data_IF_146615265543
#
_entry.id   IF_146615265543
#
_cell.length_a   1.000
_cell.length_b   1.000
_cell.length_c   1.000
_cell.angle_alpha   90.00
_cell.angle_beta   90.00
_cell.angle_gamma   90.00
#
_symmetry.space_group_name_H-M   'P 1'
#
loop_
_entity.id
_entity.type
_entity.pdbx_description
1 polymer ?
#
# COMPACT_ATOMS: atom_id res chain seq x y z
N UNK A 1 47.07 -31.85 -44.06
CA UNK A 1 47.11 -32.02 -42.66
C UNK A 1 46.35 -31.33 -41.82
N UNK A 2 44.92 -31.71 -41.57
CA UNK A 2 44.22 -30.84 -41.05
C UNK A 2 43.75 -31.09 -39.97
N UNK A 3 44.36 -30.03 -38.33
CA UNK A 3 44.30 -30.13 -36.66
C UNK A 3 43.06 -30.07 -36.59
N UNK A 4 42.47 -30.72 -36.33
CA UNK A 4 40.87 -30.88 -36.01
C UNK A 4 41.11 -30.69 -33.88
N UNK A 5 41.11 -29.02 -34.06
CA UNK A 5 40.56 -28.79 -32.45
C UNK A 5 39.62 -29.08 -31.75
N UNK A 6 39.41 -30.32 -30.93
CA UNK A 6 38.32 -30.44 -30.25
C UNK A 6 38.02 -29.63 -28.70
N UNK A 7 36.99 -28.57 -29.35
CA UNK A 7 36.76 -27.71 -27.87
C UNK A 7 35.80 -28.75 -26.84
N UNK A 8 36.53 -29.16 -25.90
CA UNK A 8 35.88 -29.88 -24.97
C UNK A 8 35.21 -29.04 -23.73
N UNK A 9 33.83 -28.65 -24.29
CA UNK A 9 32.88 -28.18 -23.52
C UNK A 9 32.83 -28.44 -22.04
N UNK A 10 33.50 -28.23 -21.21
CA UNK A 10 33.02 -28.49 -19.87
C UNK A 10 32.13 -28.18 -19.72
N UNK A 11 31.11 -28.90 -19.28
CA UNK A 11 29.84 -29.10 -18.47
C UNK A 11 30.25 -28.44 -17.07
N UNK A 12 30.19 -27.65 -17.34
CA UNK A 12 29.88 -26.56 -15.61
C UNK A 12 28.84 -27.11 -14.64
N UNK A 13 29.58 -28.58 -14.16
CA UNK A 13 28.08 -28.74 -12.83
C UNK A 13 27.96 -27.78 -11.95
N UNK A 14 26.52 -27.47 -12.40
CA UNK A 14 26.17 -26.73 -11.49
C UNK A 14 25.93 -27.00 -9.93
N UNK A 15 26.68 -26.89 -8.88
CA UNK A 15 26.74 -26.87 -7.52
C UNK A 15 25.67 -26.43 -7.00
N UNK A 16 24.76 -27.05 -5.42
CA UNK A 16 23.94 -26.52 -4.80
C UNK A 16 24.09 -24.92 -4.45
N UNK A 17 22.50 -24.87 -3.73
CA UNK A 17 22.68 -23.14 -3.92
C UNK A 17 23.81 -22.66 -2.89
N UNK A 18 24.04 -21.51 -3.18
CA UNK A 18 25.46 -20.67 -2.57
C UNK A 18 24.82 -20.02 -1.46
N UNK A 19 25.87 -19.56 -0.35
CA UNK A 19 25.77 -18.28 0.36
C UNK A 19 25.41 -17.28 -0.39
N UNK A 20 24.50 -16.13 0.19
CA UNK A 20 24.86 -14.91 -0.46
C UNK A 20 24.46 -14.79 -2.24
N UNK A 21 24.01 -16.08 -2.83
CA UNK A 21 23.76 -16.66 -4.02
C UNK A 21 22.54 -15.25 -4.37
N UNK A 22 21.78 -15.46 -3.61
CA UNK A 22 20.07 -14.63 -4.01
C UNK A 22 20.11 -13.04 -3.17
N UNK A 23 21.79 -12.31 -2.71
CA UNK A 23 22.01 -11.21 -2.01
C UNK A 23 21.30 -10.29 -2.74
N UNK A 24 21.98 -9.74 -3.93
CA UNK A 24 21.23 -8.79 -4.82
C UNK A 24 19.49 -8.96 -4.93
N UNK A 25 18.97 -10.33 -5.43
CA UNK A 25 17.58 -10.32 -5.63
C UNK A 25 17.04 -9.76 -4.22
N UNK A 26 17.22 -10.54 -3.12
CA UNK A 26 17.17 -9.96 -1.54
C UNK A 26 16.55 -8.80 -1.37
N UNK A 27 17.98 -7.86 -1.76
CA UNK A 27 18.51 -6.74 -1.19
C UNK A 27 17.26 -5.67 -2.24
N UNK A 28 17.05 -6.01 -3.35
CA UNK A 28 16.23 -5.40 -4.31
C UNK A 28 14.56 -5.41 -3.61
N UNK A 29 14.29 -6.60 -3.15
CA UNK A 29 13.54 -7.09 -2.53
C UNK A 29 12.94 -6.46 -0.72
N UNK A 30 13.76 -6.33 -0.40
CA UNK A 30 14.20 -5.59 1.09
C UNK A 30 13.75 -3.94 0.96
N UNK A 31 13.95 -3.29 -0.35
CA UNK A 31 13.41 -2.28 -0.61
C UNK A 31 11.80 -2.13 -0.27
N UNK A 32 11.28 -2.90 -0.81
CA UNK A 32 9.66 -2.81 -1.20
C UNK A 32 9.55 -3.29 0.51
N UNK A 33 9.60 -4.19 1.30
CA UNK A 33 9.43 -4.48 2.84
C UNK A 33 9.55 -3.58 3.85
N UNK A 34 11.01 -2.73 3.42
CA UNK A 34 11.48 -0.97 3.84
C UNK A 34 9.91 -0.12 3.79
N UNK A 35 9.38 -0.07 2.51
CA UNK A 35 8.55 1.02 2.23
C UNK A 35 7.20 0.56 2.98
N UNK A 36 6.66 -1.33 3.05
CA UNK A 36 5.48 -1.55 3.40
C UNK A 36 5.59 -1.58 4.98
N UNK A 37 6.45 -1.13 5.10
CA UNK A 37 6.93 -1.30 7.28
C UNK A 37 7.38 0.17 7.73
N UNK A 38 7.28 0.97 6.40
CA UNK A 38 7.49 2.55 6.60
C UNK A 38 6.15 3.03 7.92
N UNK A 39 6.31 3.98 8.79
CA UNK A 39 4.98 4.76 9.48
C UNK A 39 4.37 5.53 8.78
N UNK A 40 2.80 5.65 8.10
CA UNK A 40 2.40 6.81 7.62
C UNK A 40 2.57 7.56 8.43
N UNK A 41 2.94 8.97 8.06
CA UNK A 41 3.05 10.51 8.46
C UNK A 41 1.08 10.84 9.06
N UNK A 42 1.20 11.32 10.52
CA UNK A 42 -0.55 11.45 10.49
C UNK A 42 -0.53 12.86 10.22
N UNK A 43 -1.85 13.22 9.01
CA UNK A 43 -2.26 13.89 8.47
C UNK A 43 -3.37 14.45 9.46
N UNK A 44 -2.91 15.95 10.00
CA UNK A 44 -3.35 16.41 10.87
C UNK A 44 -4.03 17.72 10.71
N UNK A 45 -5.66 17.97 10.84
CA UNK A 45 -5.80 19.31 10.30
C UNK A 45 -5.75 20.08 10.92
N UNK A 46 -5.09 21.40 9.67
CA UNK A 46 -4.79 23.09 10.64
C UNK A 46 -5.30 23.20 11.88
N UNK A 47 -5.36 23.51 12.89
CA UNK A 47 -6.11 23.72 14.13
C UNK A 47 -7.07 24.76 13.68
N UNK A 48 -7.06 26.00 13.07
CA UNK A 48 -7.57 26.75 11.94
C UNK A 48 -8.38 26.42 11.28
N UNK A 49 -8.59 25.51 10.67
CA UNK A 49 -9.71 25.00 9.84
C UNK A 49 -11.45 25.24 10.37
N UNK A 50 -11.35 24.59 11.70
CA UNK A 50 -12.60 24.86 12.25
C UNK A 50 -13.46 26.36 12.80
N UNK A 51 -12.29 27.55 13.32
CA UNK A 51 -12.30 28.55 13.18
C UNK A 51 -13.18 29.09 12.15
N UNK A 52 -12.31 29.23 10.86
CA UNK A 52 -12.35 30.00 9.94
C UNK A 52 -13.65 29.35 8.94
N UNK A 53 -14.12 28.03 9.05
CA UNK A 53 -15.13 27.54 8.77
C UNK A 53 -16.46 28.05 9.66
N UNK A 54 -16.12 28.43 11.26
CA UNK A 54 -17.09 28.96 11.96
C UNK A 54 -17.51 29.96 12.18
N UNK A 55 -16.47 31.04 11.26
CA UNK A 55 -16.72 32.39 11.37
C UNK A 55 -17.05 32.86 9.82
N UNK A 56 -16.95 31.38 8.72
CA UNK A 56 -18.02 31.65 7.25
C UNK A 56 -19.30 31.32 7.85
N UNK A 57 -19.71 30.45 8.70
CA UNK A 57 -21.20 30.28 9.30
C UNK A 57 -21.45 31.19 9.59
N UNK A 58 -20.82 31.44 10.62
CA UNK A 58 -21.26 32.75 11.62
C UNK A 58 -21.62 34.28 10.49
N UNK A 59 -20.74 34.52 9.64
CA UNK A 59 -21.44 35.62 8.62
C UNK A 59 -22.46 35.46 8.06
N UNK A 60 -22.28 33.97 7.43
CA UNK A 60 -23.58 33.31 6.34
C UNK A 60 -25.14 33.70 7.24
N UNK A 61 -24.91 33.11 8.53
CA UNK A 61 -26.21 33.11 9.57
C UNK A 61 -26.39 34.81 9.59
N UNK A 62 -25.65 35.78 9.43
CA UNK A 62 -25.51 37.17 10.38
C UNK A 62 -26.60 37.51 9.24
N UNK A 63 -25.97 37.40 7.78
CA UNK A 63 -27.05 37.99 6.74
C UNK A 63 -28.34 37.55 6.60
N UNK A 64 -28.14 36.34 6.09
CA UNK A 64 -29.34 35.10 6.31
C UNK A 64 -30.41 35.54 6.59
N UNK A 65 -32.12 35.07 5.98
CA UNK A 65 -32.76 35.30 6.71
C UNK A 65 -33.13 35.28 7.75
N UNK A 66 -34.25 35.28 8.77
CA UNK A 66 -34.86 35.44 9.90
C UNK A 66 -35.84 33.87 9.85
N UNK A 67 -36.32 33.48 8.52
CA UNK A 67 -37.25 32.37 8.50
C UNK A 67 -36.24 31.26 8.47
N UNK A 68 -34.88 31.14 8.03
CA UNK A 68 -33.72 30.46 7.98
C UNK A 68 -33.18 30.19 9.57
N UNK A 69 -32.97 31.05 9.74
CA UNK A 69 -32.22 31.27 11.63
C UNK A 69 -33.24 30.95 12.35
N UNK A 70 -34.29 30.60 12.51
CA UNK A 70 -35.41 30.41 13.50
C UNK A 70 -35.85 29.05 12.94
N UNK A 71 -35.02 27.95 11.91
CA UNK A 71 -34.94 26.59 11.95
C UNK A 71 -33.75 26.15 12.41
N UNK A 72 -32.64 26.62 13.10
CA UNK A 72 -31.32 26.53 13.88
C UNK A 72 -31.99 26.18 14.86
N UNK A 73 -31.95 25.43 15.83
CA UNK A 73 -31.75 25.38 17.49
C UNK A 73 -30.06 25.72 17.74
N UNK A 74 -29.38 26.38 18.70
CA UNK A 74 -28.32 26.72 18.94
C UNK A 74 -28.06 25.63 20.17
N UNK A 75 -28.88 24.70 20.73
CA UNK A 75 -28.73 23.93 22.09
C UNK A 75 -28.58 22.90 21.54
N UNK A 76 -28.83 22.36 20.32
CA UNK A 76 -29.23 21.44 19.50
C UNK A 76 -28.00 20.66 18.87
N UNK A 77 -28.07 19.77 18.34
CA UNK A 77 -26.91 18.86 17.47
C UNK A 77 -27.95 18.05 16.60
N UNK A 78 -27.27 17.80 15.18
CA UNK A 78 -28.20 17.13 14.50
C UNK A 78 -28.71 15.81 14.90
N UNK A 79 -27.86 14.92 15.91
CA UNK A 79 -28.12 14.10 16.64
C UNK A 79 -29.19 14.06 17.79
N UNK A 80 -29.43 15.13 18.07
CA UNK A 80 -30.36 15.69 19.15
C UNK A 80 -31.85 16.38 18.85
N UNK A 81 -31.88 16.74 17.34
CA UNK A 81 -33.18 17.39 17.30
C UNK A 81 -33.85 16.65 17.17
N UNK A 82 -35.06 16.42 16.86
CA UNK A 82 -36.51 15.89 16.95
C UNK A 82 -36.39 15.31 15.07
N UNK A 83 -37.04 13.82 15.14
CA UNK A 83 -36.93 12.53 14.51
C UNK A 83 -37.74 13.66 12.91
N UNK A 84 -38.75 14.07 12.84
CA UNK A 84 -39.75 14.69 12.14
C UNK A 84 -38.59 15.79 11.17
N UNK A 85 -37.69 16.51 12.46
CA UNK A 85 -37.36 17.72 11.83
C UNK A 85 -36.16 17.50 10.93
N UNK A 86 -35.64 16.00 11.18
CA UNK A 86 -34.61 15.55 10.38
C UNK A 86 -35.14 15.31 8.83
N UNK A 87 -36.28 14.08 8.85
CA UNK A 87 -36.96 13.94 7.83
C UNK A 87 -37.04 15.22 6.65
N UNK A 88 -37.65 15.89 7.29
CA UNK A 88 -38.12 17.23 6.23
C UNK A 88 -36.89 17.91 5.59
N UNK A 89 -35.96 17.25 6.19
CA UNK A 89 -34.26 17.98 6.03
C UNK A 89 -33.54 17.64 5.78
N UNK A 90 -33.73 16.52 4.65
CA UNK A 90 -32.74 15.94 4.15
C UNK A 90 -30.98 16.17 3.24
N UNK A 91 -30.06 15.59 4.31
CA UNK A 91 -28.94 16.62 3.91
C UNK A 91 -28.39 17.82 4.58
N UNK A 92 -29.30 18.05 5.25
CA UNK A 92 -28.98 19.57 6.58
C UNK A 92 -27.91 18.36 7.64
N UNK A 93 -27.90 17.39 7.71
CA UNK A 93 -26.97 16.09 8.69
C UNK A 93 -25.42 17.21 8.43
N UNK A 94 -25.07 17.58 7.31
CA UNK A 94 -24.13 18.18 6.78
C UNK A 94 -23.46 18.71 7.55
N UNK A 95 -24.26 19.64 7.69
CA UNK A 95 -23.32 21.61 7.93
C UNK A 95 -24.26 21.80 9.57
N UNK A 96 -25.85 21.17 9.99
CA UNK A 96 -26.11 21.70 11.01
C UNK A 96 -25.83 22.22 12.33
N UNK A 97 -24.49 21.14 12.91
CA UNK A 97 -23.95 21.58 14.29
C UNK A 97 -23.60 23.14 14.07
N UNK A 98 -22.99 23.13 12.75
CA UNK A 98 -21.83 24.32 12.48
C UNK A 98 -22.76 24.79 12.36
N UNK A 99 -23.60 25.15 11.54
CA UNK A 99 -25.02 26.37 11.81
C UNK A 99 -25.24 26.39 13.22
N UNK A 100 -25.34 25.66 13.85
CA UNK A 100 -25.83 25.66 15.85
C UNK A 100 -25.61 25.78 16.60
N UNK A 101 -23.69 25.17 16.38
CA UNK A 101 -22.68 26.57 17.25
C UNK A 101 -22.39 27.61 16.78
N UNK A 102 -22.36 28.09 15.25
CA UNK A 102 -22.39 29.11 15.16
C UNK A 102 -23.68 30.80 15.10
N UNK A 103 -24.78 29.47 15.27
CA UNK A 103 -25.92 30.52 16.01
C UNK A 103 -25.89 30.93 17.06
N UNK A 104 -25.08 29.86 18.09
CA UNK A 104 -24.76 30.17 19.38
C UNK A 104 -23.90 31.07 19.55
N UNK A 105 -22.42 31.39 19.00
CA UNK A 105 -21.54 31.94 18.47
C UNK A 105 -22.02 33.66 18.30
N UNK A 106 -22.96 33.53 17.38
CA UNK A 106 -23.84 35.46 16.73
C UNK A 106 -24.45 35.70 17.97
N UNK A 107 -25.06 34.79 18.66
CA UNK A 107 -26.57 35.57 19.55
C UNK A 107 -25.72 35.30 21.05
N UNK A 108 -24.21 34.97 21.48
CA UNK A 108 -23.36 35.21 22.60
C UNK A 108 -22.52 36.20 22.46
N UNK A 109 -21.07 35.57 23.10
CA UNK A 109 -19.93 36.48 23.10
C UNK A 109 -19.28 37.41 21.84
N UNK A 110 -19.67 36.51 20.74
CA UNK A 110 -19.53 36.68 19.34
C UNK A 110 -20.52 38.02 18.85
N UNK A 111 -21.44 37.93 19.58
CA UNK A 111 -22.91 39.22 18.69
C UNK A 111 -21.60 40.79 18.17
N UNK A 112 -20.94 41.31 19.00
CA UNK A 112 -20.28 42.25 18.56
C UNK A 112 -19.66 42.10 17.05
N UNK A 113 -18.93 40.85 17.07
CA UNK A 113 -17.73 40.52 16.37
C UNK A 113 -18.18 40.47 14.94
N UNK A 114 -20.08 39.76 14.48
CA UNK A 114 -20.49 39.95 13.40
C UNK A 114 -21.64 41.09 13.37
N UNK A 115 -21.59 41.89 14.21
CA UNK A 115 -22.92 43.04 13.90
C UNK A 115 -22.98 43.76 12.60
N UNK A 116 -21.55 44.36 12.37
CA UNK A 116 -21.27 44.67 10.90
C UNK A 116 -21.94 44.19 9.67
N UNK A 117 -21.86 42.99 9.58
CA UNK A 117 -22.69 41.85 8.88
C UNK A 117 -24.52 42.02 8.35
N UNK A 118 -24.74 42.20 9.42
CA UNK A 118 -26.42 42.54 9.89
C UNK A 118 -26.38 43.92 8.62
N UNK A 119 -26.30 44.56 8.51
CA UNK A 119 -26.52 45.91 7.67
C UNK A 119 -26.93 44.82 6.18
N UNK A 120 -26.21 44.03 6.09
CA UNK A 120 -26.32 43.21 4.57
C UNK A 120 -27.54 42.37 4.50
N UNK A 121 -28.25 42.07 5.67
CA UNK A 121 -29.62 41.20 5.82
C UNK A 121 -30.52 40.94 4.15
N UNK A 122 -30.77 39.39 4.39
CA UNK A 122 -31.63 39.18 3.31
C UNK A 122 -32.01 40.00 1.94
N UNK A 123 -31.62 39.89 0.65
CA UNK A 123 -32.39 40.40 -0.62
C UNK A 123 -31.31 41.49 -0.91
N UNK A 124 -30.07 41.77 -0.71
CA UNK A 124 -28.82 42.51 -1.02
C UNK A 124 -27.61 41.42 -1.55
N UNK A 125 -26.91 42.23 -3.28
CA UNK A 125 -26.47 41.43 -3.94
C UNK A 125 -24.78 40.67 -2.82
N UNK A 126 -24.75 41.43 -1.90
CA UNK A 126 -23.58 40.83 -0.43
C UNK A 126 -24.11 39.47 0.14
N UNK A 127 -25.52 39.73 0.41
CA UNK A 127 -25.93 38.04 1.02
C UNK A 127 -26.02 37.26 -0.02
N UNK A 128 -26.11 37.26 -0.93
CA UNK A 128 -26.54 36.04 -2.30
C UNK A 128 -24.58 35.42 -2.18
N UNK A 129 -23.77 36.76 -2.19
CA UNK A 129 -22.34 36.58 -2.42
C UNK A 129 -21.83 35.47 -1.52
N UNK A 130 -22.20 36.47 -0.01
CA UNK A 130 -21.41 35.15 1.03
C UNK A 130 -22.54 34.38 1.05
N UNK A 131 -23.46 33.54 0.79
CA UNK A 131 -24.09 32.45 0.67
C UNK A 131 -23.59 31.60 -0.18
N UNK A 132 -23.41 32.30 -1.23
CA UNK A 132 -22.31 31.32 -2.51
C UNK A 132 -21.00 30.67 -1.91
N UNK A 133 -20.16 31.67 -1.16
CA UNK A 133 -19.10 31.35 -0.56
C UNK A 133 -19.19 30.27 0.27
N UNK A 134 -20.14 30.76 1.07
CA UNK A 134 -20.18 29.68 2.68
C UNK A 134 -20.55 28.51 2.03
N UNK A 135 -21.44 28.10 0.85
CA UNK A 135 -21.30 26.98 0.03
C UNK A 135 -20.22 26.18 -0.36
N UNK A 136 -19.57 27.32 -1.01
CA UNK A 136 -18.35 26.47 -1.31
C UNK A 136 -17.26 26.34 -0.69
N UNK A 137 -17.18 27.60 0.49
CA UNK A 137 -16.24 27.00 1.42
C UNK A 137 -16.86 25.41 2.39
N UNK A 138 -17.88 25.27 2.65
CA UNK A 138 -18.81 24.18 2.72
C UNK A 138 -18.54 22.34 2.23
N UNK A 139 -18.33 22.69 0.77
CA UNK A 139 -18.22 21.49 0.15
C UNK A 139 -16.59 21.41 -0.14
N UNK A 140 -16.00 22.02 -0.01
CA UNK A 140 -14.10 22.11 0.37
C UNK A 140 -14.02 21.68 1.26
N UNK A 141 -14.61 22.08 2.35
CA UNK A 141 -14.71 21.52 3.57
C UNK A 141 -14.46 19.94 3.47
N UNK A 142 -16.09 19.68 3.17
CA UNK A 142 -16.50 18.31 2.81
C UNK A 142 -15.64 17.10 2.24
N UNK A 143 -15.18 17.69 1.20
CA UNK A 143 -14.51 17.20 0.35
C UNK A 143 -13.01 16.68 1.00
N UNK A 144 -12.23 18.11 1.47
CA UNK A 144 -11.05 17.47 2.14
C UNK A 144 -11.13 16.56 2.94
N UNK A 145 -12.27 16.68 4.26
CA UNK A 145 -12.54 16.14 5.30
C UNK A 145 -12.72 13.93 4.83
N UNK A 146 -13.00 14.07 3.65
CA UNK A 146 -13.29 13.01 2.86
C UNK A 146 -11.85 12.26 2.57
N UNK A 147 -11.35 12.92 1.50
CA UNK A 147 -9.75 12.72 1.51
C UNK A 147 -9.22 12.04 2.52
N UNK A 148 -8.96 13.14 3.56
CA UNK A 148 -7.99 12.70 4.79
C UNK A 148 -8.31 11.53 5.28
N UNK A 149 -10.25 11.44 5.37
CA UNK A 149 -10.54 9.97 5.60
C UNK A 149 -9.86 8.74 5.50
N UNK A 150 -9.86 9.33 3.88
CA UNK A 150 -8.89 8.15 2.58
C UNK A 150 -7.27 7.79 3.07
N UNK A 151 -6.74 9.13 3.72
CA UNK A 151 -5.47 9.07 3.95
C UNK A 151 -5.32 9.16 5.19
N UNK A 152 -5.90 8.85 5.87
CA UNK A 152 -5.76 8.14 7.70
C UNK A 152 -4.70 7.41 7.89
N UNK A 153 -3.92 7.44 9.05
CA UNK A 153 -3.13 6.51 9.22
C UNK A 153 -3.63 4.98 8.92
N UNK A 154 -4.46 4.50 9.36
CA UNK A 154 -5.37 3.27 9.47
C UNK A 154 -5.48 2.78 8.44
N UNK A 155 -6.22 3.03 7.27
CA UNK A 155 -5.80 2.70 5.84
C UNK A 155 -4.94 2.65 5.00
N UNK A 156 -4.12 3.65 5.63
CA UNK A 156 -2.98 3.65 4.71
C UNK A 156 -1.99 2.55 5.79
N UNK A 157 -1.90 2.30 6.64
CA UNK A 157 -1.62 1.14 7.71
C UNK A 157 -2.09 -0.15 7.35
N UNK A 158 -3.42 -0.37 6.80
CA UNK A 158 -3.91 -1.70 6.39
C UNK A 158 -3.43 -1.98 4.84
N UNK A 159 -3.46 -1.30 3.67
CA UNK A 159 -2.81 -1.35 2.78
C UNK A 159 -1.20 -1.76 2.97
N UNK A 160 -0.54 -1.11 3.69
CA UNK A 160 1.08 -1.69 4.15
C UNK A 160 0.85 -3.40 4.54
N UNK A 161 0.51 -3.71 5.59
CA UNK A 161 -0.09 -4.60 6.04
C UNK A 161 -0.31 -5.39 4.93
N UNK A 162 -1.54 -5.33 4.26
CA UNK A 162 -1.86 -6.51 2.85
C UNK A 162 -0.59 -6.33 1.86
N UNK A 163 0.30 -5.19 1.94
CA UNK A 163 1.25 -5.37 0.73
C UNK A 163 2.52 -6.61 1.68
N UNK A 164 2.93 -6.38 3.28
CA UNK A 164 3.67 -7.07 3.61
C UNK A 164 3.39 -8.75 4.12
N UNK A 165 2.24 -8.71 4.85
CA UNK A 165 1.28 -9.70 5.20
C UNK A 165 1.07 -10.79 4.58
N UNK A 166 0.22 -10.04 3.05
CA UNK A 166 -1.22 -10.44 2.38
C UNK A 166 -2.72 -10.34 2.95
N UNK A 167 -3.04 -9.67 3.93
CA UNK A 167 -3.77 -9.03 4.63
C UNK A 167 -3.48 -7.86 5.88
N UNK A 168 -4.73 -7.62 6.21
CA UNK A 168 -4.66 -6.04 6.72
C UNK A 168 -4.82 -6.08 8.21
N UNK A 169 -4.42 -7.48 8.81
CA UNK A 169 -3.97 -7.92 9.99
C UNK A 169 -3.23 -9.24 9.95
N UNK A 170 -2.31 -9.18 10.58
CA UNK A 170 -1.73 -10.96 10.57
C UNK A 170 -2.89 -11.58 11.59
N UNK A 171 -1.96 -12.54 10.52
CA UNK A 171 -3.33 -14.15 11.20
C UNK A 171 -2.22 -15.23 11.18
N UNK A 172 -2.71 -16.82 11.62
CA UNK A 172 -1.92 -18.12 11.78
C UNK A 172 -1.52 -17.91 10.22
N UNK A 173 -1.54 -17.72 9.38
CA UNK A 173 -1.03 -17.87 8.28
C UNK A 173 0.09 -17.07 7.41
N UNK A 174 0.11 -15.92 8.19
CA UNK A 174 0.92 -14.67 7.49
C UNK A 174 2.24 -15.25 7.41
N UNK A 175 2.95 -16.01 7.90
CA UNK A 175 4.39 -16.76 7.42
C UNK A 175 4.38 -17.94 6.70
N UNK A 176 3.37 -18.36 6.72
CA UNK A 176 2.93 -19.52 5.98
C UNK A 176 3.58 -19.67 4.43
N UNK A 177 4.47 -20.32 4.11
CA UNK A 177 4.63 -20.35 2.50
C UNK A 177 3.86 -21.16 1.54
N UNK A 178 2.68 -21.85 2.34
CA UNK A 178 1.60 -22.26 1.68
C UNK A 178 0.44 -23.20 2.69
N UNK A 179 -0.34 -23.92 2.22
CA UNK A 179 -1.09 -24.24 2.79
C UNK A 179 -1.33 -25.72 2.63
N UNK A 180 -1.87 -26.66 3.15
CA UNK A 180 -1.77 -27.68 3.28
C UNK A 180 -3.05 -28.28 2.28
N UNK A 181 -2.13 -29.08 1.24
CA UNK A 181 -3.24 -29.81 0.37
C UNK A 181 -2.25 -29.83 -0.99
N UNK A 182 -2.66 -30.81 -2.46
CA UNK A 182 -1.66 -31.01 -3.11
C UNK A 182 -1.51 -29.73 -4.22
N UNK A 183 -2.60 -29.04 -3.84
CA UNK A 183 -2.11 -27.61 -4.70
C UNK A 183 -1.02 -26.52 -3.66
N UNK A 184 -0.71 -27.30 -2.50
CA UNK A 184 -0.03 -26.08 -1.69
C UNK A 184 1.68 -26.50 -1.13
N UNK A 185 1.97 -27.52 -2.10
CA UNK A 185 3.78 -27.43 -2.24
C UNK A 185 4.61 -26.23 -3.06
N UNK A 186 5.57 -25.78 -2.46
CA UNK A 186 6.62 -25.39 -2.09
C UNK A 186 6.71 -24.98 -3.93
N UNK A 187 6.82 -25.73 -4.37
CA UNK A 187 6.94 -25.12 -5.96
C UNK A 187 5.78 -24.84 -6.83
N UNK A 188 4.34 -25.37 -6.09
CA UNK A 188 3.06 -24.76 -6.71
C UNK A 188 3.38 -23.01 -6.45
N UNK A 189 3.34 -22.92 -4.87
CA UNK A 189 3.21 -21.89 -4.09
C UNK A 189 4.04 -20.55 -4.83
N UNK A 190 5.29 -21.03 -4.82
CA UNK A 190 6.32 -19.83 -5.26
C UNK A 190 7.06 -20.04 -7.00
N UNK A 191 6.87 -21.35 -7.95
CA UNK A 191 6.82 -20.83 -9.28
C UNK A 191 5.54 -21.01 -9.92
N UNK A 192 4.19 -21.00 -9.75
CA UNK A 192 3.30 -21.52 -10.30
C UNK A 192 3.00 -22.34 -11.21
N UNK A 193 3.36 -23.69 -11.08
CA UNK A 193 3.49 -24.88 -11.27
C UNK A 193 1.67 -25.50 -11.65
N UNK A 194 1.24 -24.65 -11.20
CA UNK A 194 -0.64 -25.00 -11.33
C UNK A 194 -1.11 -23.75 -10.99
N UNK A 195 -2.40 -23.31 -11.64
CA UNK A 195 -2.90 -22.26 -11.92
C UNK A 195 -4.21 -21.64 -10.32
N UNK A 196 -4.51 -23.06 -9.50
CA UNK A 196 -5.46 -23.14 -8.86
C UNK A 196 -5.62 -22.31 -7.13
N UNK A 197 -4.13 -21.87 -6.92
CA UNK A 197 -3.96 -21.59 -5.60
C UNK A 197 -4.29 -20.10 -5.19
N UNK A 198 -4.89 -19.85 -3.94
CA UNK A 198 -5.72 -18.81 -3.23
C UNK A 198 -4.70 -17.51 -3.12
N UNK A 199 -3.37 -18.22 -2.66
CA UNK A 199 -2.02 -17.27 -2.45
C UNK A 199 -1.03 -17.79 -3.61
N UNK A 200 -0.50 -17.06 -4.53
CA UNK A 200 -0.23 -16.84 -5.47
C UNK A 200 1.29 -16.30 -5.05
N UNK A 201 2.63 -16.30 -6.15
CA UNK A 201 3.59 -15.49 -6.13
C UNK A 201 3.06 -14.13 -5.86
N UNK A 202 3.52 -13.60 -5.55
CA UNK A 202 3.59 -11.79 -5.41
C UNK A 202 2.24 -11.93 -4.46
N UNK A 203 1.53 -12.59 -3.99
CA UNK A 203 0.87 -12.06 -2.59
C UNK A 203 1.21 -11.56 -1.37
N UNK A 204 2.12 -11.66 -1.02
CA UNK A 204 2.95 -10.74 0.04
C UNK A 204 4.19 -10.78 -0.30
N UNK A 205 4.75 -9.51 0.51
CA UNK A 205 6.38 -9.29 0.33
C UNK A 205 7.17 -10.60 1.53
N UNK A 206 6.20 -11.17 2.89
CA UNK A 206 6.56 -11.88 3.62
C UNK A 206 7.07 -13.11 2.28
N UNK A 207 6.31 -13.61 2.06
CA UNK A 207 5.70 -14.96 1.38
C UNK A 207 7.19 -14.72 0.08
N UNK A 208 7.66 -13.82 -0.76
CA UNK A 208 8.29 -13.58 -1.77
C UNK A 208 9.62 -14.10 -1.34
N UNK A 209 10.00 -13.08 0.09
CA UNK A 209 11.06 -13.31 0.82
C UNK A 209 11.45 -14.98 1.21
N UNK A 210 9.98 -15.37 1.66
CA UNK A 210 10.42 -16.99 2.43
C UNK A 210 10.80 -17.73 0.63
N UNK A 211 10.24 -17.65 -0.15
CA UNK A 211 10.48 -18.32 -1.40
C UNK A 211 11.69 -18.41 -2.00
N UNK A 212 12.60 -16.83 -1.50
CA UNK A 212 13.64 -16.79 -2.29
C UNK A 212 14.36 -17.06 -1.29
N UNK A 213 14.61 -17.54 0.24
CA UNK A 213 15.68 -17.41 1.08
C UNK A 213 16.04 -18.47 1.95
N UNK A 214 14.35 -19.05 2.33
CA UNK A 214 14.51 -20.33 3.03
C UNK A 214 14.69 -21.18 2.50
N UNK A 215 15.45 -22.60 2.77
CA UNK A 215 15.76 -23.97 2.62
C UNK A 215 14.60 -24.72 2.57
N UNK A 216 14.32 -25.30 1.06
CA UNK A 216 13.00 -26.12 1.05
C UNK A 216 13.54 -27.62 1.08
N UNK A 217 13.15 -28.81 0.87
CA UNK A 217 12.76 -30.23 0.72
C UNK A 217 14.55 -30.62 -0.19
N UNK A 218 15.07 -31.70 0.88
CA UNK A 218 16.59 -32.37 0.52
C UNK A 218 17.33 -31.38 1.09
N UNK A 219 17.50 -30.48 1.78
CA UNK A 219 18.72 -29.46 2.14
C UNK A 219 19.05 -28.52 1.28
N UNK A 220 20.13 -27.75 1.56
CA UNK A 220 20.93 -26.81 1.10
C UNK A 220 22.57 -26.70 1.45
N UNK A 221 23.14 -26.61 0.35
CA UNK A 221 24.53 -26.03 1.01
C UNK A 221 24.47 -24.90 1.49
N UNK A 222 23.53 -23.74 1.35
CA UNK A 222 23.38 -22.31 1.78
C UNK A 222 23.36 -22.29 3.42
N UNK A 223 23.09 -23.61 3.80
CA UNK A 223 22.24 -23.51 5.33
C UNK A 223 21.76 -22.18 5.97
N UNK A 224 20.44 -22.03 4.75
CA UNK A 224 19.37 -20.77 5.01
C UNK A 224 20.25 -19.78 4.52
N UNK A 225 21.36 -19.84 4.16
CA UNK A 225 22.23 -18.37 3.94
C UNK A 225 22.14 -17.84 2.31
N UNK A 226 21.23 -18.39 1.28
CA UNK A 226 21.49 -17.72 0.43
C UNK A 226 21.24 -16.22 0.32
N UNK A 227 20.53 -15.85 0.75
CA UNK A 227 20.29 -14.39 0.71
C UNK A 227 20.81 -13.40 1.70
N UNK A 228 21.90 -13.82 2.54
CA UNK A 228 22.89 -13.39 3.38
C UNK A 228 23.31 -14.23 4.49
N UNK A 229 24.54 -14.20 5.00
CA UNK A 229 24.72 -14.33 5.83
C UNK A 229 24.27 -14.36 7.45
N UNK A 230 23.52 -13.02 7.48
CA UNK A 230 22.45 -13.20 8.87
C UNK A 230 20.89 -13.44 8.50
N UNK A 231 20.95 -14.10 7.33
CA UNK A 231 19.27 -14.06 7.20
C UNK A 231 19.33 -15.74 7.35
N UNK A 232 19.67 -16.32 7.80
CA UNK A 232 19.53 -17.76 8.57
C UNK A 232 18.91 -18.16 9.63
N UNK A 233 17.72 -18.77 9.51
CA UNK A 233 17.21 -19.08 10.83
C UNK A 233 18.46 -20.36 11.89
N UNK A 234 18.51 -19.71 12.89
CA UNK A 234 19.12 -20.65 14.15
C UNK A 234 18.65 -22.01 14.92
N UNK A 235 19.09 -22.75 15.10
CA UNK A 235 19.75 -24.03 14.03
C UNK A 235 19.05 -24.13 12.68
N UNK A 236 19.66 -24.16 11.58
CA UNK A 236 19.40 -24.33 10.07
C UNK A 236 17.84 -25.34 10.18
N UNK A 237 16.98 -25.19 9.17
CA UNK A 237 15.88 -25.50 9.22
C UNK A 237 15.05 -25.62 7.91
N UNK A 238 14.30 -26.75 7.44
CA UNK A 238 13.86 -26.25 6.26
C UNK A 238 12.25 -25.90 6.45
N UNK A 239 11.86 -25.19 5.93
CA UNK A 239 10.40 -24.51 5.74
C UNK A 239 9.60 -25.30 4.90
N UNK A 240 8.92 -26.09 5.62
CA UNK A 240 7.83 -26.68 4.82
C UNK A 240 6.60 -25.92 4.55
N UNK A 241 5.65 -26.54 3.43
CA UNK A 241 4.44 -25.83 3.33
C UNK A 241 3.40 -26.01 4.27
N UNK A 242 2.40 -25.35 4.75
CA UNK A 242 1.64 -24.83 5.86
C UNK A 242 2.82 -24.90 7.62
N UNK A 243 4.23 -24.70 7.91
CA UNK A 243 4.79 -24.58 9.02
C UNK A 243 4.52 -22.81 9.33
N UNK A 244 4.28 -22.75 10.12
CA UNK A 244 4.83 -21.24 10.86
C UNK A 244 6.44 -20.95 10.54
N UNK A 245 6.67 -19.71 9.17
CA UNK A 245 7.62 -19.46 9.25
C UNK A 245 8.49 -17.99 10.17
N UNK A 246 7.46 -18.04 11.13
CA UNK A 246 8.01 -16.68 11.58
C UNK A 246 9.21 -17.17 11.99
N UNK A 247 9.79 -18.06 12.99
CA UNK A 247 11.67 -18.41 12.74
C UNK A 247 12.14 -17.79 11.70
N UNK A 248 12.24 -18.11 10.71
CA UNK A 248 12.94 -18.26 9.59
C UNK A 248 12.18 -16.46 8.89
N UNK A 249 11.52 -15.53 9.11
CA UNK A 249 11.02 -14.48 8.84
C UNK A 249 12.16 -13.48 9.55
N UNK A 250 12.02 -13.74 10.63
CA UNK A 250 12.93 -13.03 11.90
C UNK A 250 13.81 -12.26 11.23
N UNK A 251 14.83 -12.65 10.96
CA UNK A 251 16.27 -12.83 10.38
C UNK A 251 16.30 -12.29 8.99
N UNK A 252 15.16 -12.33 8.33
CA UNK A 252 15.08 -11.53 6.70
C UNK A 252 14.53 -10.27 7.08
N UNK A 253 13.73 -10.32 7.69
CA UNK A 253 12.93 -8.57 8.58
C UNK A 253 14.16 -8.20 9.10
N UNK A 254 15.16 -8.71 9.88
CA UNK A 254 16.42 -7.77 10.79
C UNK A 254 16.80 -7.41 9.67
N UNK A 255 17.41 -8.55 8.70
CA UNK A 255 18.46 -8.28 7.47
C UNK A 255 17.88 -7.24 6.67
N UNK A 256 16.87 -6.75 6.51
CA UNK A 256 16.24 -5.75 5.69
C UNK A 256 15.66 -4.36 6.07
N UNK A 257 15.94 -4.14 7.93
CA UNK A 257 15.67 -3.56 8.60
C UNK A 257 16.88 -2.54 9.23
N UNK A 258 18.14 -3.59 9.09
CA UNK A 258 19.32 -2.82 9.64
C UNK A 258 20.29 -1.97 8.87
N UNK A 259 19.46 -2.73 7.21
CA UNK A 259 20.31 -1.41 6.62
C UNK A 259 19.56 -0.18 5.87
N UNK A 260 19.96 1.03 6.94
CA UNK A 260 19.50 2.61 6.57
C UNK A 260 18.40 2.77 7.76
N UNK A 261 18.03 3.99 7.76
CA UNK A 261 16.75 4.62 7.96
C UNK A 261 15.49 3.51 7.27
N UNK A 262 14.56 3.93 7.91
CA UNK A 262 13.02 3.52 7.42
C UNK A 262 12.68 5.02 5.90
N UNK A 263 12.27 4.25 4.94
CA UNK A 263 11.99 5.16 3.68
C UNK A 263 10.84 6.17 4.27
N UNK A 264 10.88 6.89 3.95
CA UNK A 264 9.24 8.17 3.86
C UNK A 264 8.84 7.72 2.73
N UNK A 265 7.02 7.37 3.45
CA UNK A 265 6.11 6.57 2.37
C UNK A 265 5.67 7.83 1.48
N UNK A 266 6.58 7.83 0.32
CA UNK A 266 6.12 9.08 -0.68
C UNK A 266 6.33 7.80 -1.84
N UNK A 267 5.83 8.77 -3.29
CA UNK A 267 5.78 8.21 -4.67
C UNK A 267 7.27 7.61 -5.27
N UNK A 268 8.10 8.25 -4.82
CA UNK A 268 9.53 8.52 -4.93
C UNK A 268 10.35 7.14 -4.79
N UNK A 269 10.05 7.00 -3.14
CA UNK A 269 10.59 5.84 -2.97
C UNK A 269 9.50 4.53 -2.68
N UNK A 270 8.53 4.46 -3.29
CA UNK A 270 7.77 3.36 -4.09
C UNK A 270 8.36 2.95 -5.13
N UNK A 271 8.91 3.84 -6.15
CA UNK A 271 9.37 4.21 -7.33
C UNK A 271 10.21 3.85 -7.70
N UNK A 272 11.34 3.60 -7.01
CA UNK A 272 12.72 3.59 -6.68
C UNK A 272 12.99 1.78 -6.29
N UNK A 273 12.00 1.31 -5.31
CA UNK A 273 11.74 0.46 -4.85
C UNK A 273 11.39 -0.48 -5.87
N UNK A 274 10.33 -0.61 -6.86
CA UNK A 274 9.68 -1.03 -7.97
C UNK A 274 10.66 -1.37 -8.99
N UNK A 275 11.60 0.07 -9.23
CA UNK A 275 13.05 -0.27 -10.22
C UNK A 275 13.72 -1.27 -9.91
N UNK A 276 14.08 -1.25 -8.75
CA UNK A 276 14.85 -2.09 -7.82
C UNK A 276 15.00 -3.24 -8.18
N UNK A 277 13.62 -3.75 -8.10
CA UNK A 277 13.36 -5.00 -8.41
C UNK A 277 13.49 -5.31 -9.90
N UNK A 278 12.70 -4.47 -10.49
CA UNK A 278 12.73 -4.78 -12.00
C UNK A 278 14.44 -5.25 -12.57
N UNK A 279 15.12 -3.86 -12.47
CA UNK A 279 16.32 -4.23 -12.87
C UNK A 279 16.96 -5.69 -12.31
N UNK A 280 16.86 -6.34 -10.97
CA UNK A 280 16.90 -7.83 -10.28
C UNK A 280 16.47 -9.05 -11.36
N UNK A 281 15.12 -8.49 -11.98
CA UNK A 281 14.73 -9.65 -12.86
C UNK A 281 15.49 -10.29 -13.61
N UNK A 282 16.25 -11.23 -13.76
CA UNK A 282 16.56 -12.54 -14.68
C UNK A 282 15.35 -12.58 -16.04
N UNK A 283 15.82 -12.33 -16.90
CA UNK A 283 14.69 -12.38 -18.47
C UNK A 283 15.59 -14.14 -18.87
N UNK A 284 14.18 -15.00 -19.50
CA UNK A 284 15.00 -15.95 -20.20
C UNK A 284 15.83 -15.76 -21.14
N UNK A 285 16.77 -16.65 -21.58
CA UNK A 285 17.96 -16.71 -22.43
C UNK A 285 17.73 -17.70 -22.96
N UNK A 286 17.68 -17.83 -24.66
CA UNK A 286 17.17 -18.93 -25.58
C UNK A 286 17.35 -20.27 -25.26
N UNK A 287 18.09 -20.62 -24.61
CA UNK A 287 18.33 -22.17 -23.97
C UNK A 287 18.28 -22.41 -22.83
N UNK A 288 18.09 -21.62 -21.85
CA UNK A 288 18.50 -22.19 -20.55
C UNK A 288 17.13 -22.52 -19.34
N UNK A 289 15.85 -21.63 -19.55
CA UNK A 289 14.67 -21.34 -18.84
C UNK A 289 13.43 -21.31 -19.90
N UNK A 290 12.66 -21.45 -19.37
CA UNK A 290 11.06 -21.17 -19.98
C UNK A 290 10.62 -19.99 -19.56
N UNK A 291 10.85 -19.39 -17.87
CA UNK A 291 10.55 -18.44 -17.35
C UNK A 291 11.11 -17.00 -17.36
N UNK A 292 10.28 -15.83 -17.89
CA UNK A 292 10.68 -14.62 -17.65
C UNK A 292 10.55 -14.26 -16.47
N UNK A 293 10.99 -13.00 -16.24
CA UNK A 293 10.95 -12.26 -14.73
C UNK A 293 11.46 -13.19 -13.61
N UNK A 294 12.36 -13.68 -13.38
CA UNK A 294 12.69 -14.69 -12.51
C UNK A 294 13.85 -13.62 -11.72
N UNK A 295 13.00 -13.24 -10.08
CA UNK A 295 13.84 -12.62 -8.96
C UNK A 295 14.63 -13.93 -7.91
N UNK A 296 15.80 -13.82 -8.37
CA UNK A 296 16.59 -14.78 -7.65
C UNK A 296 17.17 -16.03 -8.48
N UNK A 297 17.77 -17.06 -8.40
CA UNK A 297 18.34 -18.05 -9.15
C UNK A 297 17.58 -19.62 -9.57
N UNK A 298 17.45 -19.49 -10.59
CA UNK A 298 16.68 -21.10 -11.48
C UNK A 298 17.99 -21.38 -12.41
N UNK A 299 17.87 -22.76 -11.85
CA UNK A 299 18.96 -23.90 -12.88
C UNK A 299 18.58 -24.60 -13.05
N UNK A 300 18.89 -24.88 -14.68
CA UNK A 300 18.58 -25.65 -15.64
C UNK A 300 16.79 -24.56 -16.76
N UNK A 301 16.18 -25.61 -17.12
CA UNK A 301 14.68 -25.46 -17.60
C UNK A 301 13.95 -24.75 -16.36
N UNK A 302 14.02 -24.75 -15.41
CA UNK A 302 13.08 -24.47 -13.79
C UNK A 302 11.83 -25.68 -14.04
N UNK A 303 11.71 -26.77 -14.86
CA UNK A 303 10.93 -27.73 -14.76
C UNK A 303 10.04 -28.55 -13.33
N UNK A 304 11.22 -27.97 -12.86
CA UNK A 304 10.92 -28.57 -11.08
C UNK A 304 10.46 -27.68 -10.21
N UNK A 305 10.18 -26.74 -10.40
CA UNK A 305 10.03 -25.68 -9.86
C UNK A 305 10.70 -24.93 -8.75
N UNK A 306 10.38 -24.33 -8.14
CA UNK A 306 10.81 -23.51 -7.07
C UNK A 306 10.77 -24.19 -5.63
N UNK A 307 11.47 -24.81 -5.61
CA UNK A 307 11.73 -26.53 -4.36
C UNK A 307 12.66 -25.86 -3.05
N UNK A 308 13.30 -24.73 -3.17
CA UNK A 308 13.91 -24.03 -2.07
C UNK A 308 15.32 -24.49 -2.47
N UNK A 309 15.56 -25.58 -3.06
CA UNK A 309 16.95 -25.48 -3.36
C UNK A 309 17.13 -26.11 -5.00
N UNK A 310 18.75 -25.67 -5.22
CA UNK A 310 19.26 -26.03 -6.72
C UNK A 310 20.28 -26.43 -7.13
N UNK A 311 19.60 -28.66 -6.49
CA UNK A 311 20.36 -29.54 -6.61
C UNK A 311 21.04 -29.47 -7.41
N UNK A 312 22.58 -30.08 -7.46
CA UNK A 312 23.35 -30.69 -8.90
C UNK A 312 22.71 -31.25 -10.08
N UNK A 313 22.32 -29.93 -11.06
CA UNK A 313 21.62 -29.98 -12.03
C UNK A 313 20.60 -30.56 -12.26
N UNK A 314 19.35 -30.12 -10.86
CA UNK A 314 18.34 -29.93 -11.03
C UNK A 314 17.23 -28.52 -11.96
N UNK A 315 16.63 -29.10 -12.73
CA UNK A 315 15.93 -28.28 -13.49
C UNK A 315 15.09 -27.12 -11.95
N UNK A 316 15.60 -26.72 -11.27
CA UNK A 316 14.89 -26.24 -10.12
C UNK A 316 15.57 -25.03 -9.47
N UNK A 317 14.77 -24.35 -8.15
CA UNK A 317 15.13 -22.94 -7.91
C UNK A 317 15.13 -22.45 -6.42
N UNK A 318 15.48 -21.80 -6.37
CA UNK A 318 15.11 -20.85 -5.06
C UNK A 318 15.21 -18.77 -5.65
N UNK A 319 13.66 -18.70 -6.12
CA UNK A 319 13.30 -17.64 -6.38
C UNK A 319 11.80 -17.14 -6.37
N UNK A 320 11.30 -16.13 -7.03
CA UNK A 320 9.97 -15.77 -7.28
C UNK A 320 9.67 -15.56 -9.13
N UNK A 321 9.06 -15.92 -9.41
CA UNK A 321 8.85 -16.31 -10.74
C UNK A 321 7.74 -15.38 -11.13
N UNK A 322 7.67 -14.23 -11.69
CA UNK A 322 6.16 -13.23 -12.13
C UNK A 322 5.83 -13.22 -13.37
N UNK A 323 5.17 -14.52 -13.52
CA UNK A 323 4.99 -14.80 -15.33
C UNK A 323 4.79 -13.59 -16.26
N UNK A 324 4.48 -12.83 -15.50
CA UNK A 324 4.27 -11.85 -16.90
C UNK A 324 4.84 -10.28 -16.16
N UNK A 325 6.04 -10.13 -15.46
CA UNK A 325 6.50 -9.09 -14.92
C UNK A 325 5.76 -8.71 -13.77
N UNK A 326 5.99 -7.24 -13.41
CA UNK A 326 5.60 -6.76 -12.18
C UNK A 326 4.28 -5.90 -12.74
N UNK A 327 2.94 -6.74 -12.41
CA UNK A 327 1.74 -6.33 -13.21
C UNK A 327 0.84 -6.25 -11.93
N UNK A 328 -0.06 -5.25 -12.06
CA UNK A 328 -1.23 -4.71 -10.76
C UNK A 328 -2.83 -5.35 -11.50
N UNK A 329 -2.83 -5.61 -12.49
CA UNK A 329 -3.98 -6.37 -12.86
C UNK A 329 -4.03 -7.67 -13.63
N UNK A 330 -5.39 -8.13 -13.42
CA UNK A 330 -5.52 -9.55 -13.88
C UNK A 330 -5.06 -10.70 -13.50
N UNK A 331 -5.03 -11.60 -13.80
CA UNK A 331 -5.56 -13.32 -12.95
C UNK A 331 -3.71 -13.35 -12.50
N UNK A 332 -2.49 -12.58 -13.15
CA UNK A 332 -1.35 -12.38 -12.61
C UNK A 332 -0.99 -11.45 -11.47
N UNK A 333 -1.50 -10.60 -11.59
CA UNK A 333 -1.52 -9.91 -10.53
C UNK A 333 -0.19 -9.75 -9.63
N UNK A 334 0.53 -8.74 -8.95
CA UNK A 334 1.30 -9.45 -7.82
C UNK A 334 0.57 -8.00 -6.68
N UNK A 335 -0.18 -8.88 -6.03
CA UNK A 335 -0.91 -7.98 -5.04
C UNK A 335 -0.28 -7.28 -3.58
N UNK A 336 0.89 -7.64 -3.40
CA UNK A 336 1.42 -6.36 -2.51
C UNK A 336 2.14 -5.18 -3.27
N UNK A 337 1.86 -5.28 -5.11
CA UNK A 337 2.71 -4.39 -5.57
C UNK A 337 1.43 -3.52 -5.38
N UNK A 338 0.25 -3.71 -6.17
CA UNK A 338 -1.08 -2.97 -5.97
C UNK A 338 -1.45 -2.57 -4.68
N UNK A 339 -1.48 -2.92 -3.48
CA UNK A 339 -1.46 -2.35 -2.49
C UNK A 339 -0.74 -1.23 -2.03
N UNK A 340 0.54 -1.50 -2.20
CA UNK A 340 1.72 -0.46 -2.35
C UNK A 340 1.56 0.73 -3.05
N UNK A 341 0.70 0.62 -4.19
CA UNK A 341 0.75 1.37 -5.05
C UNK A 341 -0.63 2.44 -5.07
N UNK A 342 -1.48 1.47 -3.91
CA UNK A 342 -2.65 1.94 -3.11
C UNK A 342 -2.14 3.23 -2.10
N UNK A 343 -1.38 2.56 -0.97
CA UNK A 343 -0.35 4.00 -0.36
C UNK A 343 0.41 5.20 -0.52
N UNK A 344 0.47 5.50 -1.95
CA UNK A 344 0.79 6.40 -2.74
C UNK A 344 0.48 7.29 -3.29
N UNK A 345 -1.27 7.01 -3.62
CA UNK A 345 -2.08 8.03 -4.13
C UNK A 345 -2.16 9.38 -3.19
N UNK A 346 -1.21 10.42 -3.09
CA UNK A 346 -1.60 11.24 -2.60
C UNK A 346 -2.49 12.07 -3.56
N UNK A 347 -3.63 13.02 -3.04
CA UNK A 347 -4.57 13.80 -3.82
C UNK A 347 -3.57 15.06 -4.40
N UNK A 348 -2.65 14.86 -5.18
CA UNK A 348 -2.03 15.86 -6.10
C UNK A 348 -1.80 16.28 -7.27
N UNK A 349 -3.16 15.36 -8.27
CA UNK A 349 -3.03 15.49 -9.89
C UNK A 349 -4.22 15.94 -10.32
N UNK A 350 -5.28 16.08 -9.02
CA UNK A 350 -6.40 16.54 -10.01
C UNK A 350 -6.68 18.19 -9.86
N UNK A 351 -5.49 18.74 -9.28
CA UNK A 351 -5.55 20.26 -9.36
C UNK A 351 -4.77 20.71 -10.01
N UNK A 352 -4.31 20.48 -10.94
CA UNK A 352 -3.55 20.67 -12.16
C UNK A 352 -4.26 20.80 -13.58
N UNK A 353 -5.51 20.09 -13.43
CA UNK A 353 -6.19 19.80 -14.82
C UNK A 353 -7.60 21.52 -14.24
N UNK A 354 -7.74 21.95 -13.60
CA UNK A 354 -8.63 22.32 -12.97
C UNK A 354 -8.12 24.43 -13.38
N UNK A 355 -6.55 24.40 -13.15
CA UNK A 355 -6.43 25.69 -13.58
C UNK A 355 -5.85 25.83 -14.94
N UNK A 356 -5.94 24.77 -15.98
CA UNK A 356 -6.04 25.06 -16.83
C UNK A 356 -7.68 25.26 -17.60
N UNK A 357 -8.32 25.05 -17.24
CA UNK A 357 -9.89 25.48 -17.92
C UNK A 357 -10.15 26.33 -17.35
N UNK A 358 -9.72 27.66 -16.06
CA UNK A 358 -10.45 28.47 -16.03
C UNK A 358 -9.79 29.59 -16.45
N UNK A 359 -8.26 29.43 -17.14
CA UNK A 359 -7.23 30.48 -17.60
C UNK A 359 -8.04 30.53 -19.37
N UNK A 360 -8.78 29.58 -20.10
CA UNK A 360 -9.50 29.23 -21.08
C UNK A 360 -11.01 29.79 -21.23
N UNK A 361 -11.49 30.47 -20.18
CA UNK A 361 -12.96 30.86 -20.09
C UNK A 361 -12.52 32.52 -19.82
#
# INVERSE_FOLDING_TARGET
>A
MMIAFLLILARRSHGDSKAGENAGAFTALCAAIKVAKATPADLQEPPEINSIMQTIAAINLTVADDAFNQKIDKSKTWATVDDKFRQKRAGWDKHYDMYASSKAEITGEGEKKYAKWSRHRSGSAVAEQVRFLANEAFAINLAVKEERRKLATAPVSAKLNEALYGTAAQDDNTYKIGISGSNGARQNVCSQTSNAHARKKGFSLVRDALCLCTTGGGGDTSTGKACCEKCAKAPDAELNTNTDGTAWWKPLEAACTGMSHPPDLNRQTLQAAITGIQAALKHKTTTQTTSNNVLGTLLGTGSAGLTGNSVGGSNAGKCVIYIYGLTVSGNNKVAWLEHLQQTGTEPGEHTTRSKDETRRR
#
